data_IF_602047021140
#
_entry.id   IF_602047021140
#
_cell.length_a   1.000
_cell.length_b   1.000
_cell.length_c   1.000
_cell.angle_alpha   90.00
_cell.angle_beta   90.00
_cell.angle_gamma   90.00
#
_symmetry.space_group_name_H-M   'P 1'
#
loop_
_entity.id
_entity.type
_entity.pdbx_description
1 polymer ?
#
# COMPACT_ATOMS: atom_id res chain seq x y z
N UNK A 1 -33.07 10.96 -71.46
CA UNK A 1 -31.62 11.20 -70.01
C UNK A 1 -32.46 11.51 -68.99
N UNK A 2 -32.42 10.49 -67.72
CA UNK A 2 -32.29 10.73 -66.70
C UNK A 2 -30.98 9.99 -65.92
N UNK A 3 -30.26 10.13 -64.91
CA UNK A 3 -29.34 10.12 -64.33
C UNK A 3 -29.02 8.61 -63.87
N UNK A 4 -28.08 7.91 -63.96
CA UNK A 4 -27.87 6.80 -63.04
C UNK A 4 -27.63 7.13 -61.49
N UNK A 5 -28.06 6.73 -60.24
CA UNK A 5 -27.98 6.69 -59.05
C UNK A 5 -26.84 5.85 -58.75
N UNK A 6 -25.45 6.38 -58.49
CA UNK A 6 -24.16 6.19 -57.82
C UNK A 6 -24.83 5.75 -56.08
N UNK A 7 -24.50 4.21 -55.86
CA UNK A 7 -24.49 3.30 -55.16
C UNK A 7 -23.04 3.62 -54.28
N UNK A 8 -22.41 5.04 -53.39
CA UNK A 8 -21.66 4.69 -52.59
C UNK A 8 -21.86 3.33 -51.32
N UNK A 9 -20.82 2.22 -51.80
CA UNK A 9 -20.44 1.51 -51.09
C UNK A 9 -19.28 1.96 -49.42
N UNK A 10 -19.87 2.35 -48.34
CA UNK A 10 -19.01 2.55 -47.23
C UNK A 10 -18.18 1.28 -46.99
N UNK A 11 -17.18 0.98 -47.25
CA UNK A 11 -16.22 -0.40 -46.64
C UNK A 11 -15.86 0.34 -45.66
N UNK A 12 -16.69 -0.19 -44.27
CA UNK A 12 -15.68 -0.09 -42.90
C UNK A 12 -15.05 -0.97 -42.44
N UNK A 13 -13.45 -0.33 -42.17
CA UNK A 13 -12.63 -1.25 -42.20
C UNK A 13 -12.54 -1.23 -40.13
N UNK A 14 -12.94 -2.49 -40.19
CA UNK A 14 -12.99 -2.62 -38.55
C UNK A 14 -11.36 -3.27 -38.22
N UNK A 15 -10.75 -1.90 -37.58
CA UNK A 15 -9.22 -2.37 -37.09
C UNK A 15 -9.04 -2.97 -35.76
N UNK A 16 -9.21 -4.17 -35.26
CA UNK A 16 -9.46 -4.81 -34.04
C UNK A 16 -7.98 -4.84 -33.91
N UNK A 17 -7.46 -3.71 -32.75
CA UNK A 17 -5.69 -3.37 -32.48
C UNK A 17 -6.12 -4.75 -31.43
N UNK A 18 -5.50 -5.92 -31.70
CA UNK A 18 -5.29 -6.64 -30.58
C UNK A 18 -3.83 -6.19 -29.91
N UNK A 19 -3.76 -5.31 -28.86
CA UNK A 19 -3.35 -5.13 -27.91
C UNK A 19 -2.49 -6.62 -28.03
N UNK A 20 -1.02 -7.18 -28.21
CA UNK A 20 -0.49 -8.17 -27.43
C UNK A 20 -0.25 -7.30 -26.15
N UNK A 21 -0.96 -8.13 -24.67
CA UNK A 21 -0.07 -7.84 -23.78
C UNK A 21 0.87 -8.10 -23.61
N UNK A 22 2.00 -7.55 -23.36
CA UNK A 22 3.56 -7.78 -23.30
C UNK A 22 3.62 -8.26 -21.81
N UNK A 23 3.69 -9.89 -21.72
CA UNK A 23 4.29 -10.86 -20.90
C UNK A 23 5.27 -10.23 -19.63
N UNK A 24 5.27 -10.32 -18.71
CA UNK A 24 6.38 -9.50 -17.81
C UNK A 24 8.01 -10.77 -18.91
N UNK A 25 8.57 -9.96 -18.71
CA UNK A 25 10.33 -10.29 -19.68
C UNK A 25 10.80 -10.27 -18.76
N UNK A 26 11.51 -11.25 -17.80
CA UNK A 26 12.73 -11.23 -16.74
C UNK A 26 14.04 -11.77 -16.79
N UNK A 27 15.10 -11.39 -16.35
CA UNK A 27 16.66 -11.74 -16.85
C UNK A 27 16.78 -12.86 -16.70
N UNK A 28 15.77 -13.21 -15.59
CA UNK A 28 15.78 -14.68 -15.06
C UNK A 28 14.66 -15.58 -14.51
N UNK A 29 14.34 -16.82 -14.02
CA UNK A 29 12.76 -17.66 -14.38
C UNK A 29 12.53 -16.78 -13.02
N UNK A 30 11.18 -16.51 -12.64
CA UNK A 30 10.30 -15.72 -11.55
C UNK A 30 10.33 -17.29 -10.64
N UNK A 31 11.19 -17.26 -9.47
CA UNK A 31 10.84 -18.35 -8.79
C UNK A 31 9.35 -18.58 -8.63
N UNK A 32 8.51 -19.41 -8.04
CA UNK A 32 7.20 -19.64 -8.32
C UNK A 32 7.41 -19.93 -6.49
N UNK A 33 7.93 -20.63 -5.82
CA UNK A 33 8.19 -20.58 -4.40
C UNK A 33 7.68 -19.36 -3.91
N UNK A 34 8.53 -18.53 -4.39
CA UNK A 34 8.34 -17.03 -3.99
C UNK A 34 7.03 -16.58 -3.80
N UNK A 35 6.65 -16.78 -4.95
CA UNK A 35 5.11 -16.01 -4.96
C UNK A 35 4.25 -16.76 -4.83
N UNK A 36 4.10 -18.33 -3.86
CA UNK A 36 3.15 -18.90 -3.11
C UNK A 36 2.91 -18.53 -1.99
N UNK A 37 1.81 -18.01 -1.75
CA UNK A 37 1.50 -17.29 -0.25
C UNK A 37 1.96 -18.72 1.21
N UNK A 38 2.91 -18.04 2.13
CA UNK A 38 3.63 -18.81 3.12
C UNK A 38 2.13 -20.14 3.51
N UNK A 39 0.99 -20.14 3.78
CA UNK A 39 0.34 -21.13 4.21
C UNK A 39 -0.15 -22.15 3.18
N UNK A 40 -0.01 -21.90 1.97
CA UNK A 40 0.12 -22.67 0.40
C UNK A 40 1.68 -23.49 0.76
N UNK A 41 2.60 -22.93 1.04
CA UNK A 41 3.46 -24.43 0.93
C UNK A 41 3.67 -25.47 2.15
N UNK A 42 4.16 -26.42 1.51
CA UNK A 42 4.47 -27.72 2.21
C UNK A 42 5.02 -26.92 3.63
N UNK A 43 5.12 -28.46 4.84
CA UNK A 43 5.51 -27.71 5.88
C UNK A 43 7.09 -28.04 5.68
N UNK A 44 7.81 -28.59 4.43
CA UNK A 44 9.17 -28.32 4.60
C UNK A 44 9.39 -27.49 4.53
N UNK A 45 9.24 -26.89 3.11
CA UNK A 45 9.74 -25.12 2.86
C UNK A 45 9.32 -24.21 3.36
N UNK A 46 8.11 -24.38 4.58
CA UNK A 46 7.94 -23.35 5.58
C UNK A 46 8.76 -23.67 6.77
N UNK A 47 9.05 -24.39 7.06
CA UNK A 47 10.70 -24.65 7.90
C UNK A 47 12.01 -24.11 7.59
N UNK A 48 12.09 -24.77 5.98
CA UNK A 48 13.21 -23.90 5.43
C UNK A 48 13.15 -22.76 5.52
N UNK A 49 12.26 -21.90 5.08
CA UNK A 49 11.55 -20.68 5.27
C UNK A 49 11.87 -19.85 6.32
N UNK A 50 11.33 -20.72 7.59
CA UNK A 50 11.51 -20.22 8.80
C UNK A 50 12.94 -20.58 9.66
N UNK A 51 13.21 -21.21 9.51
CA UNK A 51 14.09 -21.90 10.64
C UNK A 51 15.81 -21.57 10.08
N UNK A 52 15.43 -21.40 8.72
CA UNK A 52 17.16 -21.76 8.13
C UNK A 52 17.20 -19.55 7.65
N UNK A 53 15.93 -19.28 6.82
CA UNK A 53 15.99 -17.85 6.28
C UNK A 53 15.76 -16.80 7.37
N UNK A 54 14.51 -16.97 8.73
CA UNK A 54 14.43 -16.19 9.24
C UNK A 54 13.05 -15.84 9.10
N UNK A 55 12.37 -16.16 7.98
CA UNK A 55 10.78 -15.53 7.74
C UNK A 55 9.89 -15.88 8.91
N UNK A 56 9.08 -15.11 9.05
CA UNK A 56 7.47 -15.38 9.30
C UNK A 56 6.80 -15.23 8.24
N UNK A 57 5.34 -15.94 8.45
CA UNK A 57 4.24 -16.09 7.84
C UNK A 57 4.40 -14.63 7.15
N UNK A 58 4.09 -13.51 7.65
CA UNK A 58 3.89 -11.76 7.60
C UNK A 58 4.78 -11.83 6.63
N UNK A 59 5.96 -11.62 7.24
CA UNK A 59 7.58 -10.76 6.33
C UNK A 59 7.90 -12.01 5.12
N UNK A 60 7.01 -13.10 5.02
CA UNK A 60 7.01 -14.21 3.91
C UNK A 60 6.02 -13.38 2.59
N UNK A 61 4.81 -13.44 3.47
CA UNK A 61 3.60 -12.78 2.61
C UNK A 61 3.91 -11.04 1.66
N UNK A 62 4.46 -10.41 2.77
CA UNK A 62 4.55 -9.18 2.44
C UNK A 62 6.31 -8.75 1.61
N UNK A 63 6.53 -8.59 0.85
CA UNK A 63 7.84 -8.58 -0.11
C UNK A 63 8.60 -7.55 0.69
N UNK A 64 10.13 -7.56 0.78
CA UNK A 64 10.72 -6.25 1.41
C UNK A 64 11.04 -6.29 2.99
N UNK A 65 9.67 -7.43 3.57
CA UNK A 65 9.78 -6.71 5.16
C UNK A 65 10.95 -7.75 5.88
N UNK A 66 11.41 -8.78 5.16
CA UNK A 66 12.18 -9.64 5.80
C UNK A 66 14.02 -9.25 5.26
N UNK A 67 14.59 -9.06 6.94
CA UNK A 67 15.65 -9.26 7.25
C UNK A 67 16.84 -9.80 6.09
N UNK A 68 16.78 -10.59 5.62
CA UNK A 68 17.35 -11.42 4.87
C UNK A 68 17.19 -11.21 3.50
N UNK A 69 16.16 -10.11 2.94
CA UNK A 69 15.99 -9.73 1.48
C UNK A 69 16.91 -8.76 1.20
N UNK A 70 17.08 -7.72 2.38
CA UNK A 70 18.35 -6.91 2.05
C UNK A 70 19.51 -7.39 2.01
N UNK A 71 19.86 -8.72 1.94
CA UNK A 71 21.37 -9.27 1.44
C UNK A 71 21.37 -9.76 0.19
N UNK A 72 22.28 -9.71 -0.54
CA UNK A 72 22.77 -10.20 -1.73
C UNK A 72 23.12 -11.95 -1.35
N UNK A 73 22.98 -12.36 -2.35
CA UNK A 73 23.58 -14.39 -2.32
C UNK A 73 25.00 -14.29 -1.66
N UNK A 74 26.05 -13.37 -1.75
CA UNK A 74 27.27 -14.21 -1.47
C UNK A 74 27.16 -13.58 0.36
N UNK A 75 26.53 -12.30 0.78
CA UNK A 75 26.43 -12.05 1.95
C UNK A 75 25.41 -13.18 2.86
N UNK A 76 24.98 -14.31 2.10
CA UNK A 76 24.23 -15.28 3.39
C UNK A 76 25.25 -16.55 3.62
N UNK A 77 24.83 -16.57 4.45
CA UNK A 77 25.51 -17.87 5.31
C UNK A 77 25.51 -19.35 4.06
N UNK A 78 26.42 -19.82 4.53
CA UNK A 78 26.25 -21.36 3.71
C UNK A 78 25.17 -21.97 3.93
N UNK A 79 24.50 -21.80 5.33
CA UNK A 79 23.42 -23.25 5.35
C UNK A 79 21.67 -21.65 4.50
N UNK A 80 21.88 -20.53 5.25
CA UNK A 80 21.48 -19.86 3.84
C UNK A 80 21.25 -20.12 2.96
N UNK A 81 21.88 -20.13 2.12
CA UNK A 81 21.76 -20.49 0.58
C UNK A 81 21.53 -21.94 0.18
N UNK A 82 22.12 -22.80 1.21
CA UNK A 82 21.51 -23.87 1.21
C UNK A 82 20.19 -24.30 0.74
N UNK A 83 19.06 -23.56 2.31
CA UNK A 83 17.89 -23.72 2.61
C UNK A 83 17.03 -22.49 1.46
N UNK A 84 18.05 -21.69 0.67
CA UNK A 84 17.58 -21.06 -0.47
C UNK A 84 17.99 -22.17 -1.42
N UNK A 85 18.53 -22.22 -2.12
CA UNK A 85 18.95 -23.51 -3.42
C UNK A 85 17.35 -24.76 -3.00
N UNK A 86 17.14 -24.68 -2.01
CA UNK A 86 15.85 -25.95 -1.61
C UNK A 86 14.71 -25.41 -1.63
N UNK A 87 14.48 -24.08 -1.60
CA UNK A 87 13.06 -23.51 -2.30
C UNK A 87 13.52 -22.85 -3.66
N UNK A 88 14.02 -22.80 -4.48
CA UNK A 88 14.25 -22.95 -5.64
C UNK A 88 15.02 -21.83 -6.11
N UNK A 89 15.83 -20.96 -5.24
CA UNK A 89 16.75 -19.73 -5.81
C UNK A 89 18.03 -20.03 -6.25
N UNK A 90 18.50 -19.80 -7.03
CA UNK A 90 19.91 -19.63 -7.55
C UNK A 90 20.49 -18.22 -7.18
N UNK A 91 21.93 -18.09 -7.39
CA UNK A 91 22.46 -16.29 -6.85
C UNK A 91 21.12 -15.73 -7.62
N UNK A 92 21.47 -15.62 -9.11
CA UNK A 92 20.80 -14.78 -10.43
C UNK A 92 19.41 -14.26 -9.92
N UNK A 93 18.79 -15.59 -9.26
CA UNK A 93 16.84 -15.59 -9.04
C UNK A 93 17.19 -14.88 -7.71
N UNK A 94 18.12 -15.16 -6.66
CA UNK A 94 18.28 -14.53 -5.47
C UNK A 94 18.04 -13.10 -5.53
N UNK A 95 19.38 -12.75 -6.17
CA UNK A 95 19.90 -11.11 -6.78
C UNK A 95 18.66 -10.60 -7.27
N UNK A 96 18.23 -10.86 -8.16
CA UNK A 96 16.90 -10.34 -9.13
C UNK A 96 15.54 -10.19 -8.19
N UNK A 97 15.22 -11.17 -7.47
CA UNK A 97 14.01 -11.13 -7.10
C UNK A 97 13.57 -11.15 -5.57
N UNK A 98 14.60 -11.20 -4.90
CA UNK A 98 14.95 -10.93 -3.41
C UNK A 98 15.33 -9.71 -2.92
N UNK A 99 16.59 -9.75 -3.22
CA UNK A 99 17.39 -8.56 -3.55
C UNK A 99 17.11 -7.18 -3.94
N UNK A 100 16.64 -7.56 -5.09
CA UNK A 100 16.58 -6.69 -6.12
C UNK A 100 18.05 -5.85 -6.53
N UNK A 101 18.97 -6.50 -6.29
CA UNK A 101 20.50 -5.57 -6.67
C UNK A 101 21.06 -4.60 -5.30
N UNK A 102 19.44 -4.22 -4.24
CA UNK A 102 19.87 -3.21 -3.57
C UNK A 102 20.89 -3.15 -2.84
N UNK A 103 21.92 -4.51 -2.41
CA UNK A 103 22.83 -4.17 -1.90
C UNK A 103 24.24 -4.05 -2.44
N UNK A 104 23.92 -4.19 -3.66
CA UNK A 104 25.37 -3.94 -4.76
C UNK A 104 25.46 -2.08 -4.56
N UNK A 105 27.19 -2.03 -4.74
CA UNK A 105 27.82 -0.85 -4.96
C UNK A 105 27.20 -0.39 -6.63
N UNK A 106 27.30 1.26 -6.86
CA UNK A 106 26.47 1.67 -7.93
C UNK A 106 27.49 1.13 -8.87
N UNK A 107 29.16 0.63 -9.02
CA UNK A 107 29.81 0.00 -9.81
C UNK A 107 29.06 -1.23 -10.20
N UNK A 108 29.32 -2.05 -9.24
CA UNK A 108 28.31 -3.44 -8.87
C UNK A 108 27.27 -3.78 -10.05
N UNK A 109 26.54 -2.88 -9.88
CA UNK A 109 24.98 -1.98 -10.56
C UNK A 109 25.49 -2.42 -12.27
N UNK A 110 26.69 -1.95 -12.36
CA UNK A 110 27.17 -1.87 -13.73
C UNK A 110 27.55 -2.85 -14.42
N UNK A 111 28.56 -3.62 -13.75
CA UNK A 111 29.17 -4.98 -13.68
C UNK A 111 27.94 -6.22 -13.75
N UNK A 112 26.91 -6.26 -13.13
CA UNK A 112 26.08 -6.92 -13.01
C UNK A 112 24.61 -6.56 -14.30
N UNK A 113 24.98 -5.26 -15.70
CA UNK A 113 24.28 -5.08 -16.18
C UNK A 113 22.65 -4.58 -15.72
N UNK A 114 22.75 -4.20 -14.88
CA UNK A 114 21.56 -3.14 -14.46
C UNK A 114 21.38 -1.81 -13.86
N UNK A 115 22.79 -1.64 -13.75
CA UNK A 115 22.68 0.11 -13.30
C UNK A 115 21.70 0.81 -14.43
N UNK A 116 21.37 0.64 -16.11
CA UNK A 116 20.98 0.91 -16.95
C UNK A 116 19.69 1.37 -16.60
N UNK A 117 18.91 0.16 -16.04
CA UNK A 117 17.83 0.12 -15.48
C UNK A 117 16.67 0.66 -14.55
N UNK A 118 18.11 0.91 -13.39
CA UNK A 118 17.95 1.92 -12.06
C UNK A 118 17.58 3.20 -12.82
N UNK A 119 18.79 3.51 -13.35
CA UNK A 119 18.85 4.95 -14.37
C UNK A 119 17.60 5.72 -15.18
N UNK A 120 16.91 4.85 -15.84
CA UNK A 120 15.49 4.63 -16.26
C UNK A 120 14.51 4.81 -15.40
N UNK A 121 14.85 4.25 -14.13
CA UNK A 121 13.61 4.46 -13.28
C UNK A 121 14.18 5.60 -12.00
N UNK A 122 15.13 7.02 -12.81
CA UNK A 122 15.62 7.95 -12.36
C UNK A 122 16.35 7.98 -11.14
N UNK A 123 16.96 6.85 -10.65
CA UNK A 123 17.97 6.37 -9.44
C UNK A 123 19.54 6.92 -10.33
N UNK A 124 20.26 7.41 -9.42
CA UNK A 124 21.44 7.93 -9.52
C UNK A 124 22.85 7.83 -8.97
N UNK A 125 23.65 7.15 -8.79
CA UNK A 125 24.65 7.64 -8.36
C UNK A 125 24.52 8.13 -6.67
N UNK A 126 24.15 9.12 -6.83
CA UNK A 126 24.12 10.41 -5.30
C UNK A 126 22.88 9.52 -4.70
N UNK A 127 22.08 9.22 -5.34
CA UNK A 127 20.68 8.40 -4.52
C UNK A 127 20.93 7.33 -4.43
N UNK A 128 21.94 6.26 -4.52
CA UNK A 128 22.78 5.33 -4.43
C UNK A 128 23.47 5.67 -3.02
N UNK A 129 24.14 6.18 -3.40
CA UNK A 129 25.34 6.69 -2.13
C UNK A 129 24.73 7.48 -0.93
N UNK A 130 23.17 7.55 -0.69
CA UNK A 130 22.74 8.54 -0.19
C UNK A 130 23.33 9.93 -0.14
N UNK A 131 23.86 10.39 -1.02
CA UNK A 131 24.34 11.81 -1.02
C UNK A 131 23.16 12.60 -1.64
N UNK A 132 22.18 12.61 -1.66
CA UNK A 132 21.20 12.91 -1.82
C UNK A 132 19.69 12.44 -0.76
N UNK A 133 19.22 13.71 -0.15
CA UNK A 133 18.07 12.99 0.19
C UNK A 133 16.55 13.10 -0.43
N UNK A 134 16.55 13.94 -2.25
CA UNK A 134 15.78 13.70 -2.70
C UNK A 134 15.62 11.77 -3.21
N UNK A 135 14.46 11.50 -3.03
CA UNK A 135 14.18 9.98 -3.65
C UNK A 135 14.00 10.22 -5.13
N UNK A 136 13.97 8.94 -5.63
CA UNK A 136 13.89 8.77 -7.68
C UNK A 136 12.36 9.06 -7.37
N UNK A 137 11.89 9.85 -8.40
CA UNK A 137 10.39 9.88 -8.69
C UNK A 137 9.60 8.97 -8.68
N UNK A 138 10.11 7.43 -9.54
CA UNK A 138 9.69 6.31 -9.19
C UNK A 138 9.10 5.86 -8.25
N UNK A 139 9.96 5.56 -7.04
CA UNK A 139 9.63 5.19 -5.39
C UNK A 139 8.25 5.69 -5.14
N UNK A 140 8.15 6.82 -5.49
CA UNK A 140 6.40 6.84 -4.93
C UNK A 140 5.42 6.92 -5.69
N UNK A 141 5.44 5.72 -6.85
CA UNK A 141 4.53 5.79 -7.92
C UNK A 141 4.19 4.28 -7.73
N UNK A 142 3.06 3.98 -7.77
CA UNK A 142 1.99 2.47 -8.15
C UNK A 142 2.92 1.75 -9.77
N UNK A 143 2.54 0.63 -9.77
CA UNK A 143 2.84 0.01 -10.94
C UNK A 143 2.50 0.53 -11.99
N UNK A 144 1.50 0.73 -11.84
CA UNK A 144 -0.16 1.44 -12.58
C UNK A 144 0.35 2.80 -13.56
N UNK A 145 1.12 3.45 -12.51
CA UNK A 145 1.54 4.99 -12.43
C UNK A 145 2.50 5.09 -13.39
N UNK A 146 3.62 3.68 -13.71
CA UNK A 146 4.72 3.40 -14.20
C UNK A 146 4.35 3.49 -15.62
N UNK A 147 5.31 4.50 -16.73
CA UNK A 147 5.35 4.08 -17.89
C UNK A 147 5.70 3.18 -18.59
N UNK A 148 5.24 2.69 -20.09
CA UNK A 148 6.02 1.23 -20.11
C UNK A 148 7.36 1.03 -20.23
N UNK A 149 8.38 2.04 -20.72
CA UNK A 149 9.47 2.39 -20.62
C UNK A 149 10.05 1.75 -19.14
N UNK A 150 9.60 2.36 -17.97
CA UNK A 150 9.86 2.19 -17.08
C UNK A 150 9.36 1.04 -15.86
N UNK A 151 8.16 0.63 -16.84
CA UNK A 151 7.62 -0.72 -16.26
C UNK A 151 8.77 -2.01 -16.91
N UNK A 152 9.24 -1.58 -18.24
CA UNK A 152 10.69 -2.09 -18.84
C UNK A 152 11.70 -2.38 -17.81
N UNK A 153 11.99 -1.52 -17.51
CA UNK A 153 13.09 -1.29 -16.65
C UNK A 153 13.18 -2.01 -15.48
N UNK A 154 11.85 -1.70 -14.87
CA UNK A 154 11.63 -2.77 -13.50
C UNK A 154 11.39 -4.20 -13.63
N UNK A 155 11.15 -4.43 -14.45
CA UNK A 155 11.06 -5.95 -14.91
C UNK A 155 12.56 -6.74 -15.16
N UNK A 156 12.86 -5.67 -15.72
CA UNK A 156 14.89 -5.90 -16.07
C UNK A 156 15.91 -5.75 -14.95
N UNK A 157 14.92 -5.77 -13.68
CA UNK A 157 15.43 -6.06 -12.40
C UNK A 157 14.57 -6.38 -11.29
N UNK A 158 13.67 -7.92 -12.40
CA UNK A 158 12.92 -8.26 -11.36
C UNK A 158 11.31 -8.00 -10.28
N UNK A 159 11.20 -6.46 -10.89
CA UNK A 159 9.96 -6.17 -10.43
C UNK A 159 8.84 -6.13 -11.19
N UNK A 160 7.70 -6.76 -10.84
CA UNK A 160 6.24 -6.45 -11.32
C UNK A 160 5.51 -5.93 -10.22
N UNK A 161 4.23 -5.97 -11.13
CA UNK A 161 2.89 -5.20 -10.04
C UNK A 161 3.25 -5.72 -8.58
N UNK A 162 3.09 -6.98 -8.18
CA UNK A 162 2.37 -7.43 -7.01
C UNK A 162 3.73 -7.00 -6.32
N UNK A 163 5.16 -6.93 -6.30
CA UNK A 163 6.25 -6.93 -5.40
C UNK A 163 6.71 -5.75 -5.81
N UNK A 164 6.70 -5.05 -6.67
CA UNK A 164 6.49 -3.21 -6.68
C UNK A 164 6.08 -2.94 -6.04
N UNK A 165 4.31 -3.28 -6.36
CA UNK A 165 3.71 -2.50 -5.28
C UNK A 165 3.31 -3.28 -3.53
N UNK A 166 4.20 -4.25 -3.77
CA UNK A 166 4.40 -4.96 -2.18
C UNK A 166 2.74 -5.21 -1.19
N UNK A 167 2.66 -6.27 -2.68
CA UNK A 167 0.85 -7.00 -2.41
C UNK A 167 0.97 -7.98 -1.26
N UNK A 168 0.39 -8.35 -0.42
CA UNK A 168 0.27 -8.72 0.42
C UNK A 168 -0.35 -10.24 0.04
N UNK A 169 -0.11 -11.22 -0.27
CA UNK A 169 0.00 -12.59 -0.76
C UNK A 169 -1.45 -12.97 -0.05
N UNK A 170 -1.71 -12.98 0.98
CA UNK A 170 -3.02 -13.33 1.84
C UNK A 170 -4.00 -12.78 1.24
N UNK A 171 -5.24 -13.97 1.05
CA UNK A 171 -6.21 -13.44 0.90
C UNK A 171 -6.78 -12.20 1.33
N UNK A 172 -7.68 -11.32 1.09
CA UNK A 172 -8.04 -9.91 1.53
C UNK A 172 -9.58 -10.32 1.96
N UNK A 173 -10.20 -10.64 2.95
CA UNK A 173 -11.30 -11.60 2.78
C UNK A 173 -12.85 -10.30 2.87
N UNK A 174 -12.07 -8.81 2.94
CA UNK A 174 -12.72 -7.66 3.66
C UNK A 174 -12.72 -6.75 2.63
N UNK A 175 -13.84 -5.87 2.84
CA UNK A 175 -14.33 -5.12 1.60
C UNK A 175 -13.25 -3.75 1.33
N UNK A 176 -11.90 -3.43 2.42
CA UNK A 176 -11.12 -2.79 2.32
C UNK A 176 -10.11 -3.08 1.66
N UNK A 177 -8.98 -2.06 1.03
CA UNK A 177 -8.27 -2.33 -0.11
C UNK A 177 -7.00 -3.47 0.41
N UNK A 178 -7.33 -3.32 2.27
CA UNK A 178 -5.91 -4.55 2.77
C UNK A 178 -6.40 -4.97 3.74
N UNK A 179 -6.18 -6.32 4.36
CA UNK A 179 -6.25 -6.72 5.63
C UNK A 179 -6.47 -5.66 6.71
N UNK A 180 -7.85 -6.03 7.74
CA UNK A 180 -8.17 -5.05 8.56
C UNK A 180 -7.23 -5.47 9.82
N UNK A 181 -5.76 -4.76 10.42
CA UNK A 181 -5.47 -4.93 11.53
C UNK A 181 -5.93 -5.26 12.95
N UNK A 182 -6.03 -6.44 13.19
CA UNK A 182 -7.76 -6.62 13.83
C UNK A 182 -7.21 -6.27 15.26
N UNK A 183 -5.72 -6.25 15.86
CA UNK A 183 -5.04 -6.20 17.23
C UNK A 183 -4.82 -4.66 17.16
N UNK A 184 -4.90 -3.74 16.18
CA UNK A 184 -5.14 -1.96 17.11
C UNK A 184 -6.68 -1.91 17.28
N UNK A 185 -7.44 -2.35 16.99
CA UNK A 185 -8.86 -2.21 17.29
C UNK A 185 -9.14 -2.57 18.72
N UNK A 186 -8.32 -3.30 19.73
CA UNK A 186 -8.48 -3.25 20.37
C UNK A 186 -8.12 -2.22 21.95
N UNK A 187 -8.43 -2.17 23.09
CA UNK A 187 -8.63 -0.94 24.16
C UNK A 187 -7.08 -1.54 24.32
N UNK A 188 -6.34 -0.26 24.92
CA UNK A 188 -4.77 -0.56 25.11
C UNK A 188 -4.84 -1.65 26.71
N UNK A 189 -5.81 -1.13 27.46
CA UNK A 189 -6.18 -2.40 28.72
C UNK A 189 -5.99 -3.68 28.58
N UNK A 190 -6.74 -3.85 27.01
CA UNK A 190 -7.22 -5.06 26.58
C UNK A 190 -5.82 -5.83 25.89
N UNK A 191 -4.10 -5.40 25.55
CA UNK A 191 -3.46 -5.48 24.80
C UNK A 191 -2.33 -6.26 26.07
N UNK A 192 -1.91 -7.51 25.53
CA UNK A 192 -0.97 -8.28 26.17
C UNK A 192 0.24 -7.31 26.28
N UNK A 193 0.77 -7.86 27.39
CA UNK A 193 2.00 -6.85 27.88
C UNK A 193 3.50 -6.65 26.86
N UNK A 194 3.54 -7.64 26.06
CA UNK A 194 4.44 -7.65 24.94
C UNK A 194 4.26 -6.20 24.21
N UNK A 195 2.78 -6.75 23.56
CA UNK A 195 2.14 -5.59 22.69
C UNK A 195 2.30 -4.13 22.84
N UNK A 196 1.75 -3.97 24.38
CA UNK A 196 1.98 -2.32 24.68
C UNK A 196 3.28 -2.32 25.22
N UNK A 197 4.48 -3.15 25.56
CA UNK A 197 6.11 -3.23 25.63
C UNK A 197 6.25 -2.31 23.99
N UNK A 198 5.96 -3.22 23.05
CA UNK A 198 6.69 -2.61 21.57
C UNK A 198 5.59 -1.55 21.01
N UNK A 199 4.51 -1.39 21.42
CA UNK A 199 3.80 0.25 20.75
C UNK A 199 4.20 1.32 21.56
N UNK A 200 4.92 1.16 23.50
CA UNK A 200 4.96 2.46 24.31
C UNK A 200 6.92 2.87 23.97
N UNK A 201 7.23 1.66 24.15
CA UNK A 201 8.80 1.58 24.09
C UNK A 201 9.37 2.15 22.74
N UNK A 202 8.48 1.80 21.22
CA UNK A 202 9.47 2.03 20.17
C UNK A 202 8.61 2.97 19.47
N UNK A 203 7.19 2.90 19.24
CA UNK A 203 6.50 3.86 18.68
C UNK A 203 5.98 4.92 19.26
N UNK A 204 6.35 4.93 20.66
CA UNK A 204 5.76 6.24 21.56
C UNK A 204 4.08 6.36 22.20
N UNK A 205 3.47 5.00 21.77
CA UNK A 205 2.27 4.80 22.20
C UNK A 205 2.15 5.74 23.56
N UNK A 206 0.96 5.90 24.24
CA UNK A 206 0.48 6.05 25.37
C UNK A 206 -1.05 5.41 25.30
N UNK A 207 -1.80 5.41 26.87
CA UNK A 207 -2.75 5.01 26.82
C UNK A 207 -3.76 5.20 25.95
N UNK A 208 -4.06 6.94 26.03
CA UNK A 208 -4.61 8.14 25.41
C UNK A 208 -4.18 8.10 24.20
N UNK A 209 -3.04 7.83 23.50
CA UNK A 209 -2.69 8.16 21.97
C UNK A 209 -2.90 6.91 20.91
N UNK A 210 -2.88 5.89 22.17
CA UNK A 210 -3.52 4.50 21.31
C UNK A 210 -5.35 4.26 21.32
N UNK A 211 -6.02 4.84 22.39
CA UNK A 211 -7.05 4.34 22.42
C UNK A 211 -7.93 5.84 21.89
N UNK A 212 -7.68 6.69 21.11
CA UNK A 212 -7.64 7.81 20.71
C UNK A 212 -6.91 7.53 19.41
N UNK A 213 -7.79 7.16 18.33
CA UNK A 213 -6.53 7.79 16.87
C UNK A 213 -6.20 8.63 16.49
N UNK A 214 -5.56 9.01 15.28
CA UNK A 214 -5.07 10.10 15.20
C UNK A 214 -3.90 11.02 16.07
N UNK A 215 -4.02 10.61 17.04
CA UNK A 215 -3.27 11.96 18.08
C UNK A 215 -2.22 11.19 18.25
N UNK A 216 -1.68 9.82 18.21
CA UNK A 216 -0.19 9.79 18.03
C UNK A 216 0.55 10.43 16.87
N UNK A 217 1.66 10.79 17.11
CA UNK A 217 2.40 11.58 16.28
C UNK A 217 3.35 10.80 15.08
N UNK A 218 3.35 9.54 15.02
CA UNK A 218 3.88 8.44 14.69
C UNK A 218 2.40 7.97 13.45
N UNK A 219 1.25 8.08 13.76
CA UNK A 219 -0.04 7.70 13.09
C UNK A 219 0.41 9.12 11.84
N UNK A 220 1.07 10.36 12.08
CA UNK A 220 0.84 11.29 10.92
C UNK A 220 2.40 10.89 10.23
N UNK A 221 2.85 9.67 9.74
CA UNK A 221 4.00 9.83 9.22
C UNK A 221 3.22 8.64 7.85
N UNK A 222 3.55 8.54 6.72
CA UNK A 222 3.53 7.20 6.24
C UNK A 222 5.00 6.36 6.77
N UNK A 223 4.04 5.02 6.41
CA UNK A 223 5.15 3.86 6.67
C UNK A 223 7.22 4.23 6.38
N UNK A 224 6.94 4.46 5.21
CA UNK A 224 8.33 5.41 4.59
C UNK A 224 9.17 6.14 5.74
N UNK A 225 8.12 7.10 5.93
CA UNK A 225 8.67 8.31 6.83
C UNK A 225 8.68 7.83 8.32
N UNK A 226 8.31 6.49 8.70
CA UNK A 226 8.93 6.32 10.39
C UNK A 226 10.01 6.03 10.47
N UNK A 227 11.24 6.20 11.84
CA UNK A 227 12.00 5.75 11.91
C UNK A 227 12.19 4.02 11.74
N UNK A 228 13.85 3.92 11.43
CA UNK A 228 14.13 2.62 11.33
C UNK A 228 13.38 1.64 12.53
N UNK A 229 13.73 2.27 13.77
CA UNK A 229 12.95 1.40 15.24
C UNK A 229 11.46 1.32 15.18
N UNK A 230 11.21 2.30 14.63
CA UNK A 230 9.56 2.69 14.34
C UNK A 230 8.97 1.37 13.47
N UNK A 231 9.50 0.85 11.95
CA UNK A 231 9.08 0.22 11.41
C UNK A 231 9.24 -0.90 11.36
N UNK A 232 10.61 -1.35 12.54
CA UNK A 232 10.45 -2.90 12.63
C UNK A 232 9.32 -3.10 13.55
N UNK A 233 9.60 -2.15 14.41
CA UNK A 233 8.20 -2.09 15.81
C UNK A 233 7.01 -2.55 15.77
N UNK A 234 6.64 -1.23 14.03
CA UNK A 234 5.30 -1.30 13.44
C UNK A 234 5.20 -3.06 12.99
N UNK A 235 6.31 -3.35 11.89
CA UNK A 235 6.38 -5.49 11.73
C UNK A 235 5.77 -5.79 12.65
N UNK A 236 6.88 -5.90 13.87
CA UNK A 236 6.80 -6.65 14.97
C UNK A 236 4.58 -6.71 15.40
N UNK A 237 4.02 -5.53 15.33
CA UNK A 237 2.78 -5.52 15.56
C UNK A 237 2.16 -5.83 14.66
N UNK A 238 2.32 -6.38 13.32
CA UNK A 238 1.75 -6.63 12.36
C UNK A 238 1.39 -6.10 11.23
N UNK A 239 2.00 -4.80 11.40
CA UNK A 239 2.22 -3.58 9.90
C UNK A 239 2.71 -3.79 9.36
N UNK A 240 2.37 -3.64 7.87
CA UNK A 240 2.95 -3.32 6.74
C UNK A 240 3.19 -2.04 6.31
N UNK A 241 3.62 -1.10 5.24
CA UNK A 241 3.61 0.20 4.59
C UNK A 241 2.37 0.01 3.73
N UNK A 242 1.43 -1.07 3.71
CA UNK A 242 -0.15 -0.63 2.95
C UNK A 242 -1.35 -0.61 4.62
N UNK A 243 -0.63 -1.25 4.85
CA UNK A 243 -2.06 -1.24 6.48
C UNK A 243 -1.70 -0.34 7.54
N UNK A 244 -0.43 0.30 7.36
CA UNK A 244 0.08 1.06 8.06
C UNK A 244 -0.56 2.55 6.77
N UNK A 245 -0.38 2.59 5.94
CA UNK A 245 -0.80 3.93 5.00
C UNK A 245 -2.12 3.86 5.23
N UNK A 246 -2.97 2.79 5.05
CA UNK A 246 -4.51 2.72 4.92
C UNK A 246 -4.93 3.08 6.13
N UNK A 247 -4.57 2.18 7.57
CA UNK A 247 -5.57 1.92 8.86
C UNK A 247 -5.06 2.51 10.13
N UNK A 248 -4.07 4.04 9.63
CA UNK A 248 -3.14 4.24 10.71
C UNK A 248 -2.92 5.79 10.56
N UNK A 249 -2.10 5.75 9.04
CA UNK A 249 -2.53 7.20 8.40
C UNK A 249 -3.68 7.93 7.54
N UNK A 250 -4.69 6.89 7.06
CA UNK A 250 -5.38 6.96 6.07
C UNK A 250 -4.78 8.15 4.98
N UNK A 251 -3.55 7.27 4.57
CA UNK A 251 -3.24 8.55 3.19
C UNK A 251 -3.40 9.71 3.53
N UNK A 252 -3.44 10.68 4.86
CA UNK A 252 -2.95 11.85 5.22
C UNK A 252 -1.99 12.64 4.76
N UNK A 253 -0.82 11.75 4.77
CA UNK A 253 0.96 11.94 4.88
C UNK A 253 1.22 12.25 3.36
N UNK A 254 0.35 11.42 2.28
CA UNK A 254 0.60 11.55 1.13
C UNK A 254 0.54 12.87 0.32
N UNK A 255 1.43 12.48 -0.77
CA UNK A 255 1.31 14.10 -1.68
C UNK A 255 0.64 13.88 -2.57
N UNK A 256 -0.20 14.76 -3.14
CA UNK A 256 -1.40 14.52 -4.20
C UNK A 256 -1.01 13.60 -5.04
N UNK A 257 0.15 13.90 -5.60
CA UNK A 257 0.90 13.32 -7.01
C UNK A 257 1.36 11.65 -6.65
N UNK A 258 1.13 11.19 -5.42
CA UNK A 258 1.12 9.62 -4.58
C UNK A 258 0.45 9.29 -4.45
N UNK A 259 -0.92 9.97 -4.86
CA UNK A 259 -2.34 8.86 -5.17
C UNK A 259 -2.23 8.75 -6.34
N UNK A 260 -2.11 7.26 -6.52
CA UNK A 260 -3.15 6.47 -7.83
C UNK A 260 -4.43 6.73 -8.00
N UNK A 261 -4.92 6.11 -9.53
CA UNK A 261 -6.36 6.36 -9.31
C UNK A 261 -7.38 6.57 -8.71
N UNK A 262 -7.19 5.21 -7.92
CA UNK A 262 -8.66 4.67 -7.19
C UNK A 262 -8.66 5.71 -6.02
N UNK A 263 -7.37 6.03 -5.35
CA UNK A 263 -6.91 6.45 -3.89
C UNK A 263 -7.38 8.09 -4.90
N UNK A 264 -7.15 8.94 -6.08
CA UNK A 264 -7.78 10.14 -5.77
C UNK A 264 -8.95 10.22 -6.23
N UNK A 265 -9.48 9.38 -7.25
CA UNK A 265 -11.16 9.05 -6.97
C UNK A 265 -12.15 9.27 -5.53
N UNK A 266 -11.50 8.31 -4.70
CA UNK A 266 -11.84 8.47 -3.49
C UNK A 266 -11.54 9.75 -2.87
N UNK A 267 -10.35 10.84 -2.77
CA UNK A 267 -10.11 11.41 -2.22
C UNK A 267 -10.93 12.78 -3.25
N UNK A 268 -11.24 12.84 -4.00
CA UNK A 268 -11.99 13.71 -4.59
C UNK A 268 -13.73 13.51 -4.44
N UNK A 269 -14.19 12.42 -4.53
CA UNK A 269 -15.31 12.04 -4.20
C UNK A 269 -15.38 12.77 -2.58
N UNK A 270 -14.96 12.58 -2.04
CA UNK A 270 -14.68 13.35 -0.60
C UNK A 270 -14.63 15.00 -0.65
N UNK A 271 -14.49 15.56 -2.20
CA UNK A 271 -14.58 16.93 -1.92
C UNK A 271 -13.02 17.01 -1.89
N UNK A 272 -12.21 16.81 -2.18
CA UNK A 272 -10.83 17.22 -1.98
C UNK A 272 -10.34 17.31 -3.29
N UNK A 273 -9.71 18.74 -3.36
CA UNK A 273 -8.70 18.83 -4.45
C UNK A 273 -7.38 19.41 -4.10
N UNK A 274 -6.54 19.41 -5.39
CA UNK A 274 -4.80 19.65 -4.81
C UNK A 274 -4.75 20.37 -4.18
N UNK A 275 -5.40 21.47 -4.53
CA UNK A 275 -5.49 23.00 -3.63
C UNK A 275 -5.74 23.07 -2.15
N UNK A 276 -6.75 21.82 -1.96
CA UNK A 276 -7.14 21.92 -0.52
C UNK A 276 -6.30 20.83 0.37
N UNK A 277 -5.28 20.08 -0.54
CA UNK A 277 -4.49 18.96 -0.03
C UNK A 277 -3.41 19.56 0.42
N UNK A 278 -2.77 20.17 -0.34
CA UNK A 278 -1.38 21.17 0.01
C UNK A 278 -1.45 21.49 1.37
N UNK A 279 -0.19 21.20 1.60
CA UNK A 279 0.25 21.20 3.21
C UNK A 279 0.18 22.83 4.10
N UNK A 280 -0.33 23.69 3.42
CA UNK A 280 -0.75 25.43 4.11
C UNK A 280 -1.73 25.48 3.60
N UNK A 281 -2.98 24.87 2.99
CA UNK A 281 -4.30 24.96 3.52
C UNK A 281 -4.99 25.42 4.34
N UNK A 282 -6.18 25.79 4.43
CA UNK A 282 -7.13 26.11 5.77
C UNK A 282 -8.63 25.80 5.02
N UNK A 283 -8.63 25.25 3.84
CA UNK A 283 -10.02 24.99 3.53
C UNK A 283 -9.86 23.63 3.67
N UNK A 284 -10.78 23.02 3.69
CA UNK A 284 -11.03 21.22 4.18
C UNK A 284 -12.66 21.30 3.36
N UNK A 285 -12.96 20.04 2.42
CA UNK A 285 -14.35 20.17 2.33
C UNK A 285 -15.25 19.61 2.93
N UNK A 286 -16.50 19.48 2.95
CA UNK A 286 -17.71 19.65 3.66
C UNK A 286 -17.65 18.58 4.37
N UNK A 287 -17.21 16.91 3.33
CA UNK A 287 -17.49 15.64 4.05
C UNK A 287 -16.54 15.84 5.67
N UNK A 288 -15.25 16.42 5.67
CA UNK A 288 -14.85 16.60 6.83
C UNK A 288 -15.57 16.81 8.11
N UNK A 289 -16.64 17.99 7.63
CA UNK A 289 -17.72 17.98 9.06
C UNK A 289 -19.06 17.24 9.28
N UNK A 290 -18.54 16.48 8.38
CA UNK A 290 -20.37 15.10 7.88
C UNK A 290 -19.89 14.40 8.76
N UNK A 291 -21.14 13.87 9.50
CA UNK A 291 -20.61 12.56 10.26
C UNK A 291 -20.90 11.37 9.30
N UNK A 292 -20.68 9.92 9.62
CA UNK A 292 -20.53 9.03 8.83
C UNK A 292 -21.83 8.44 8.32
N UNK A 293 -22.85 8.79 9.34
CA UNK A 293 -24.23 8.28 8.95
C UNK A 293 -25.22 9.30 8.06
N UNK A 294 -24.69 10.11 7.76
CA UNK A 294 -24.71 11.31 7.05
C UNK A 294 -24.36 11.70 5.41
N UNK A 295 -23.00 11.34 5.36
CA UNK A 295 -22.47 10.66 4.39
C UNK A 295 -23.37 9.90 3.16
N UNK A 296 -22.80 10.46 1.82
CA UNK A 296 -23.67 9.65 0.97
C UNK A 296 -23.13 7.97 0.53
N UNK A 297 -23.79 7.32 -0.25
CA UNK A 297 -22.97 5.76 -0.54
C UNK A 297 -21.98 6.14 -1.02
N UNK A 298 -21.56 7.20 -2.30
CA UNK A 298 -20.47 7.26 -2.17
C UNK A 298 -19.16 7.85 -2.23
N UNK A 299 -19.56 8.91 -1.15
CA UNK A 299 -18.42 9.44 0.26
C UNK A 299 -18.04 8.39 1.06
N UNK A 300 -19.29 7.32 1.54
CA UNK A 300 -18.98 6.54 2.27
C UNK A 300 -17.74 5.06 1.60
N UNK A 301 -18.14 4.94 0.22
CA UNK A 301 -17.30 3.99 -0.29
C UNK A 301 -15.74 4.71 -0.71
N UNK A 302 -16.02 6.28 -0.88
CA UNK A 302 -14.58 6.63 -0.68
C UNK A 302 -13.89 6.94 0.46
N UNK A 303 -14.34 6.76 1.45
CA UNK A 303 -13.95 6.75 2.83
C UNK A 303 -13.42 5.30 3.48
N UNK A 304 -14.28 4.74 2.76
CA UNK A 304 -14.03 3.04 3.10
C UNK A 304 -12.57 2.88 2.47
N UNK A 305 -12.66 3.17 1.01
CA UNK A 305 -11.40 3.12 -0.02
C UNK A 305 -10.26 3.72 1.00
N UNK A 306 -9.96 4.88 1.16
CA UNK A 306 -8.86 5.29 2.63
C UNK A 306 -9.02 4.70 3.91
N UNK A 307 -9.80 3.78 3.87
CA UNK A 307 -9.67 1.96 5.17
C UNK A 307 -10.29 3.20 6.55
N UNK A 308 -11.36 3.96 5.98
CA UNK A 308 -12.30 4.82 7.00
C UNK A 308 -13.75 3.78 6.99
N UNK A 309 -13.74 3.24 8.89
CA UNK A 309 -14.86 3.44 9.10
C UNK A 309 -16.05 3.95 9.83
N UNK A 310 -17.15 3.79 10.11
CA UNK A 310 -17.62 4.51 11.33
C UNK A 310 -17.07 5.35 12.24
N UNK A 311 -16.69 4.34 12.86
CA UNK A 311 -15.81 5.01 14.31
C UNK A 311 -14.67 5.67 14.29
N UNK A 312 -13.92 5.46 13.52
CA UNK A 312 -12.56 6.02 12.44
C UNK A 312 -12.85 7.51 11.86
N UNK A 313 -14.15 7.38 11.16
CA UNK A 313 -14.25 8.98 10.52
C UNK A 313 -15.06 9.80 11.58
N UNK A 314 -15.90 9.23 12.77
CA UNK A 314 -16.25 9.81 13.55
C UNK A 314 -15.69 10.47 14.82
N UNK A 315 -14.37 9.98 14.67
CA UNK A 315 -13.33 9.91 15.60
C UNK A 315 -13.98 9.59 17.30
N UNK A 316 -14.62 8.36 16.95
CA UNK A 316 -15.19 7.42 18.64
C UNK A 316 -13.46 6.76 19.03
N UNK A 317 -13.45 6.89 20.61
CA UNK A 317 -12.77 6.41 20.99
C UNK A 317 -12.64 4.76 21.06
N UNK A 318 -11.50 3.80 21.10
CA UNK A 318 -12.20 2.63 20.89
C UNK A 318 -12.69 1.91 22.06
N UNK A 319 -12.72 2.23 22.66
CA UNK A 319 -13.05 2.47 24.23
C UNK A 319 -14.49 1.84 24.30
N UNK A 320 -15.13 2.99 23.50
CA UNK A 320 -16.33 3.32 23.35
C UNK A 320 -16.90 1.90 22.66
N UNK A 321 -15.97 1.27 21.59
CA UNK A 321 -16.82 0.14 20.21
C UNK A 321 -15.97 -1.00 20.70
N UNK A 322 -15.72 -1.48 21.99
CA UNK A 322 -15.30 -2.76 22.57
C UNK A 322 -16.28 -3.26 23.27
N UNK A 323 -16.65 -4.40 22.56
CA UNK A 323 -17.28 -5.14 24.24
C UNK A 323 -15.97 -6.23 24.90
N UNK A 324 -16.29 -5.44 26.26
CA UNK A 324 -14.96 -5.93 27.26
C UNK A 324 -15.59 -7.53 27.49
N UNK A 325 -16.91 -7.75 27.55
CA UNK A 325 -17.02 -9.11 28.03
C UNK A 325 -17.03 -10.37 26.94
N UNK A 326 -17.49 -9.82 25.82
CA UNK A 326 -16.52 -10.76 24.93
C UNK A 326 -15.89 -10.33 24.27
N UNK A 327 -14.69 -9.36 24.99
CA UNK A 327 -13.09 -9.47 24.24
C UNK A 327 -13.42 -9.02 22.50
N UNK A 328 -14.31 -8.58 22.48
CA UNK A 328 -14.18 -8.14 20.99
C UNK A 328 -14.69 -7.01 20.23
N UNK A 329 -14.28 -6.24 18.99
CA UNK A 329 -14.15 -5.25 18.77
C UNK A 329 -15.87 -5.46 18.22
N UNK A 330 -16.74 -4.00 18.32
CA UNK A 330 -17.83 -4.03 17.52
C UNK A 330 -18.44 -3.41 16.54
N UNK A 331 -17.02 -2.32 15.68
CA UNK A 331 -17.33 -1.17 15.13
C UNK A 331 -17.20 -1.85 13.36
N UNK A 332 -16.87 -3.01 13.22
CA UNK A 332 -16.49 -3.18 12.15
C UNK A 332 -15.98 -5.00 11.90
N UNK A 333 -16.96 -5.54 11.10
CA UNK A 333 -16.33 -6.99 10.81
C UNK A 333 -16.10 -7.15 9.34
N UNK A 334 -14.80 -6.86 9.22
CA UNK A 334 -13.77 -7.30 7.93
C UNK A 334 -14.52 -8.59 7.26
N UNK A 335 -14.80 -9.44 7.48
CA UNK A 335 -15.52 -10.52 6.74
C UNK A 335 -16.95 -10.13 6.74
N UNK A 336 -17.87 -10.01 5.40
CA UNK A 336 -19.23 -9.69 4.57
C UNK A 336 -19.09 -8.88 3.40
N UNK A 337 -20.22 -9.37 3.15
CA UNK A 337 -20.77 -8.27 2.25
C UNK A 337 -20.55 -6.98 2.42
N UNK A 338 -20.25 -6.45 0.73
CA UNK A 338 -19.98 -4.97 1.12
C UNK A 338 -21.43 -4.22 1.47
N UNK A 339 -21.42 -3.41 3.26
CA UNK A 339 -22.38 -2.78 2.93
C UNK A 339 -23.11 -2.08 1.87
N UNK A 340 -24.56 -2.16 2.09
CA UNK A 340 -25.24 -1.60 0.97
C UNK A 340 -25.21 -0.72 0.76
N UNK A 341 -25.24 0.05 1.77
CA UNK A 341 -25.16 1.61 2.04
C UNK A 341 -23.46 2.26 1.21
N UNK A 342 -22.87 1.47 1.17
CA UNK A 342 -21.50 1.77 0.31
C UNK A 342 -21.73 1.47 -1.06
N UNK A 343 -21.46 2.24 -2.12
CA UNK A 343 -21.67 2.05 -3.72
C UNK A 343 -20.18 2.38 -4.21
N UNK A 344 -20.00 0.95 -4.45
CA UNK A 344 -18.18 0.86 -4.77
C UNK A 344 -18.52 1.22 -6.17
N UNK A 345 -19.22 1.34 -6.96
CA UNK A 345 -19.33 1.81 -8.49
C UNK A 345 -19.01 3.01 -9.26
N UNK A 346 -18.53 3.68 -8.11
CA UNK A 346 -17.56 4.72 -8.11
C UNK A 346 -16.45 4.24 -8.74
N UNK A 347 -15.69 3.27 -8.86
CA UNK A 347 -14.19 2.91 -8.96
C UNK A 347 -14.47 2.09 -10.13
N UNK A 348 -15.21 1.73 -10.99
CA UNK A 348 -15.56 0.66 -12.10
C UNK A 348 -14.61 0.99 -13.01
N UNK A 349 -14.06 2.53 -13.40
CA UNK A 349 -13.88 3.28 -14.40
C UNK A 349 -12.01 2.67 -13.74
N UNK A 350 -11.80 2.88 -12.90
CA UNK A 350 -9.91 2.38 -12.05
C UNK A 350 -9.87 1.01 -11.89
N UNK A 351 -10.92 0.17 -12.62
CA UNK A 351 -10.86 -1.32 -12.70
C UNK A 351 -11.02 -1.66 -11.40
N UNK A 352 -11.40 -1.29 -9.82
CA UNK A 352 -11.51 -1.70 -8.59
C UNK A 352 -13.27 -1.78 -8.60
N UNK A 353 -13.86 -1.50 -8.98
CA UNK A 353 -15.32 -1.82 -9.06
C UNK A 353 -15.48 -2.99 -9.66
N UNK A 354 -16.08 -4.19 -8.60
CA UNK A 354 -16.55 -5.71 -9.59
C UNK A 354 -15.09 -6.72 -8.44
N UNK A 355 -13.97 -5.99 -8.20
CA UNK A 355 -13.10 -7.04 -7.65
C UNK A 355 -14.00 -7.47 -6.30
N UNK A 356 -13.86 -9.15 -6.13
CA UNK A 356 -14.37 -9.30 -4.81
C UNK A 356 -13.15 -9.32 -4.11
N UNK A 357 -13.33 -9.03 -2.98
CA UNK A 357 -12.59 -9.00 -1.32
C UNK A 357 -11.74 -9.95 -1.56
N UNK A 358 -10.25 -9.69 -2.13
CA UNK A 358 -9.59 -11.01 -2.13
C UNK A 358 -9.16 -11.23 -3.80
N UNK A 359 -9.56 -10.63 -4.55
CA UNK A 359 -9.05 -10.76 -6.06
C UNK A 359 -7.81 -9.72 -6.50
N UNK A 360 -7.28 -9.09 -5.28
CA UNK A 360 -5.98 -8.06 -5.31
C UNK A 360 -5.01 -8.79 -5.79
N UNK A 361 -4.79 -9.48 -7.36
CA UNK A 361 -3.84 -10.03 -7.64
C UNK A 361 -4.15 -10.71 -8.97
N UNK A 362 -3.74 -10.11 -10.73
CA UNK A 362 -3.80 -11.07 -12.00
C UNK A 362 -5.22 -10.32 -12.61
N UNK A 363 -5.25 -9.25 -12.64
CA UNK A 363 -5.18 -9.18 -14.50
C UNK A 363 -4.91 -7.44 -14.97
N UNK A 364 -4.18 -7.42 -16.03
CA UNK A 364 -4.37 -5.74 -16.27
C UNK A 364 -5.30 -4.68 -16.53
N UNK A 365 -4.76 -3.65 -16.42
CA UNK A 365 -5.88 -2.33 -16.61
C UNK A 365 -4.59 -0.97 -17.44
N UNK A 366 -5.73 -0.45 -18.75
CA UNK A 366 -5.25 0.28 -19.14
C UNK A 366 -4.92 1.94 -18.72
N UNK A 367 -4.24 2.27 -18.84
CA UNK A 367 -3.17 3.88 -18.90
C UNK A 367 -3.95 5.23 -19.28
N UNK A 368 -4.20 6.18 -18.75
CA UNK A 368 -4.51 7.45 -19.63
C UNK A 368 -3.36 8.42 -18.48
N UNK A 369 -2.75 8.78 -19.30
CA UNK A 369 -1.86 10.54 -18.79
C UNK A 369 -2.17 11.67 -17.84
N UNK A 370 -0.59 11.61 -16.83
CA UNK A 370 0.35 12.53 -16.85
C UNK A 370 -0.29 13.89 -16.48
N UNK A 371 0.69 14.21 -15.51
CA UNK A 371 1.47 16.15 -15.18
C UNK A 371 0.76 16.02 -13.64
N UNK A 372 1.34 16.63 -12.68
CA UNK A 372 3.23 17.13 -12.18
C UNK A 372 3.28 17.75 -10.70
N UNK A 373 4.40 17.67 -10.09
CA UNK A 373 5.02 18.52 -9.41
C UNK A 373 4.70 19.24 -7.96
N UNK A 374 5.03 18.42 -7.17
CA UNK A 374 6.25 19.34 -5.78
C UNK A 374 6.10 20.35 -5.07
N UNK A 375 5.49 20.12 -3.79
CA UNK A 375 6.95 20.44 -2.53
C UNK A 375 6.17 21.17 -1.25
N UNK A 376 5.74 20.58 -0.39
CA UNK A 376 6.76 20.97 0.98
C UNK A 376 6.47 22.06 1.85
N UNK A 377 5.31 21.69 3.38
CA UNK A 377 5.30 21.90 4.66
C UNK A 377 4.89 23.43 5.24
N UNK A 378 3.84 23.38 5.98
CA UNK A 378 3.94 23.64 7.54
C UNK A 378 2.46 23.51 7.50
N UNK A 379 2.62 22.60 8.69
CA UNK A 379 0.67 22.60 9.38
C UNK A 379 0.95 22.09 10.72
N UNK A 380 1.62 23.20 11.81
CA UNK A 380 0.95 22.61 13.32
C UNK A 380 -0.30 22.66 13.74
N UNK A 381 -0.65 21.72 14.30
CA UNK A 381 -1.86 21.98 15.55
C UNK A 381 -2.22 23.11 15.27
N UNK A 382 -3.98 22.57 14.78
CA UNK A 382 -4.99 23.09 15.44
C UNK A 382 -6.55 22.32 14.21
N UNK A 383 -6.78 21.62 15.35
CA UNK A 383 -7.78 22.33 16.38
C UNK A 383 -8.61 21.00 17.17
N UNK A 384 -8.41 21.59 18.33
CA UNK A 384 -9.10 21.30 19.69
C UNK A 384 -10.74 22.52 19.84
N UNK A 385 -11.73 21.36 18.77
CA UNK A 385 -12.81 22.34 18.63
C UNK A 385 -13.43 21.86 20.09
N UNK A 386 -13.47 23.10 20.61
CA UNK A 386 -14.16 22.91 22.05
C UNK A 386 -15.86 23.05 21.73
N UNK A 387 -16.11 21.54 22.65
CA UNK A 387 -17.50 21.10 22.44
C UNK A 387 -17.69 21.46 24.08
N UNK A 388 -17.73 22.91 24.35
CA UNK A 388 -18.59 23.22 25.81
C UNK A 388 -19.98 23.57 25.28
N UNK A 389 -20.79 23.00 25.36
CA UNK A 389 -22.16 23.62 25.54
C UNK A 389 -22.43 23.94 26.86
N UNK A 390 -23.65 25.15 26.67
CA UNK A 390 -23.80 26.12 27.51
C UNK A 390 -24.56 25.14 28.57
N UNK A 391 -24.51 25.41 29.99
CA UNK A 391 -25.90 25.03 31.00
C UNK A 391 -25.69 26.50 31.76
N UNK A 392 -26.82 27.25 31.29
CA UNK A 392 -27.16 28.65 32.21
C UNK A 392 -28.55 27.76 32.39
N UNK A 393 -29.05 27.94 33.69
CA UNK A 393 -30.16 28.35 34.27
C UNK A 393 -29.87 28.25 36.28
N UNK A 394 -30.32 29.43 36.69
CA UNK A 394 -30.51 29.37 38.22
C UNK A 394 -29.40 29.19 38.94
#
# INVERSE_FOLDING_TARGET
MPRPTQSKAVIAVLVVSISVVSADTFPVNKPATRFTPFNQLDVTLQNLAAEKLGYTAETWNNHGLADIERRRWTDLTSNQRDAAVLLGFGEKSWDCFINHYESYSWEELESAGVQAQYRNLGWTEAHWTQETTESPYTESRWWDMLTESEKAAANGICYFEDNWDKIDMNPNPSFFPHPLPEFRYKPWSELNPATQYIASGMMNYTEDTWNQMGNALVERNTFLNLEQDQRDAAIELGFYTHTWDCFMNHYLSYFWSSFHEDLRVAVETLGWTEEMWADDSTVYPKSEETMWADLTPDERAAATRLCYFRETWDDEPITMWYDYDAKKNTAVTADGPVPKDINLDIFQETGYAGRDPGQVGIDAYTVMDSSASLCSTVMTSIALALSMGLFLFM
#
